data_IF_720870312480
#
_entry.id   IF_720870312480
#
_cell.length_a   1.000
_cell.length_b   1.000
_cell.length_c   1.000
_cell.angle_alpha   90.00
_cell.angle_beta   90.00
_cell.angle_gamma   90.00
#
_symmetry.space_group_name_H-M   'P 1'
#
loop_
_entity.id
_entity.type
_entity.pdbx_description
1 polymer ?
#
# COMPACT_ATOMS: atom_id res chain seq x y z
N UNK A 1 -7.39 -14.15 -18.69
CA UNK A 1 -6.18 -14.24 -17.59
C UNK A 1 -6.11 -12.64 -16.61
N UNK A 2 -6.66 -11.35 -17.92
CA UNK A 2 -6.56 -9.93 -17.22
C UNK A 2 -7.33 -9.89 -16.25
N UNK A 3 -9.22 -10.19 -16.34
CA UNK A 3 -9.99 -10.17 -15.90
C UNK A 3 -9.98 -10.66 -14.25
N UNK A 4 -8.88 -12.01 -13.91
CA UNK A 4 -8.25 -12.48 -12.59
C UNK A 4 -7.37 -11.62 -11.80
N UNK A 5 -6.52 -10.98 -12.68
CA UNK A 5 -5.48 -9.83 -12.41
C UNK A 5 -5.85 -8.65 -11.64
N UNK A 6 -6.91 -8.46 -12.51
CA UNK A 6 -7.45 -7.23 -11.83
C UNK A 6 -8.79 -7.43 -10.74
N UNK A 7 -9.09 -8.51 -10.79
CA UNK A 7 -10.07 -8.76 -9.24
C UNK A 7 -9.43 -8.82 -8.07
N UNK A 8 -7.97 -9.53 -8.37
CA UNK A 8 -6.74 -9.47 -6.97
C UNK A 8 -6.07 -8.28 -6.89
N UNK A 9 -5.83 -7.37 -7.90
CA UNK A 9 -5.45 -5.40 -7.96
C UNK A 9 -6.99 -4.94 -6.65
N UNK A 10 -7.89 -5.09 -7.37
CA UNK A 10 -9.25 -4.46 -6.80
C UNK A 10 -9.25 -5.32 -5.45
N UNK A 11 -9.00 -6.05 -4.73
CA UNK A 11 -8.64 -6.50 -3.37
C UNK A 11 -7.95 -6.00 -2.48
N UNK A 12 -6.60 -5.35 -3.12
CA UNK A 12 -6.15 -4.34 -1.94
C UNK A 12 -6.15 -2.84 -2.26
N UNK A 13 -7.39 -2.63 -2.54
CA UNK A 13 -8.15 -1.07 -2.32
C UNK A 13 -6.85 -0.15 -2.86
N UNK A 14 -6.66 0.03 -3.95
CA UNK A 14 -5.61 0.44 -4.29
C UNK A 14 -5.63 1.97 -4.02
N UNK A 15 -6.74 3.16 -3.91
CA UNK A 15 -6.96 4.49 -3.60
C UNK A 15 -6.93 4.50 -2.10
N UNK A 16 -6.92 3.63 -1.54
CA UNK A 16 -6.11 3.31 -0.03
C UNK A 16 -4.99 3.63 0.06
N UNK A 17 -4.40 2.31 -0.49
CA UNK A 17 -2.69 2.38 -0.44
C UNK A 17 -2.25 3.66 -0.87
N UNK A 18 -2.93 4.24 -2.14
CA UNK A 18 -2.16 5.54 -2.81
C UNK A 18 -1.79 6.48 -1.75
N UNK A 19 -2.71 6.88 -1.10
CA UNK A 19 -3.48 7.84 0.10
C UNK A 19 -2.50 7.70 1.12
N UNK A 20 -2.01 6.05 1.72
CA UNK A 20 -1.27 5.55 2.53
C UNK A 20 0.37 6.00 2.13
N UNK A 21 0.65 5.67 1.16
CA UNK A 21 1.63 5.91 0.16
C UNK A 21 2.46 7.09 0.36
N UNK A 22 1.50 8.27 -0.66
CA UNK A 22 1.52 9.61 -0.32
C UNK A 22 2.10 10.21 1.09
N UNK A 23 1.04 10.05 2.21
CA UNK A 23 1.40 10.00 3.61
C UNK A 23 2.67 9.95 4.06
N UNK A 24 3.33 8.37 3.77
CA UNK A 24 4.62 7.86 3.75
C UNK A 24 5.50 8.80 2.77
N UNK A 25 5.34 9.64 1.90
CA UNK A 25 6.50 10.13 1.02
C UNK A 25 6.49 11.80 1.76
N UNK A 26 5.17 11.96 2.33
CA UNK A 26 5.54 13.08 3.08
C UNK A 26 6.70 13.28 4.39
N UNK A 27 6.08 12.05 4.81
CA UNK A 27 6.74 11.56 6.06
C UNK A 27 8.17 11.48 5.90
N UNK A 28 9.09 10.72 5.17
CA UNK A 28 10.37 10.84 4.65
C UNK A 28 10.86 11.95 4.02
N UNK A 29 10.24 13.20 3.42
CA UNK A 29 10.28 14.92 3.09
C UNK A 29 10.34 15.12 4.81
N UNK A 30 9.73 14.92 5.70
CA UNK A 30 9.81 15.76 7.27
C UNK A 30 10.90 14.91 7.79
N UNK A 31 11.13 13.34 7.67
CA UNK A 31 12.57 13.04 8.52
C UNK A 31 13.80 13.88 7.59
N UNK A 32 13.75 13.63 6.36
CA UNK A 32 14.91 14.49 5.93
C UNK A 32 15.00 15.87 5.17
N UNK A 33 16.01 16.21 5.80
CA UNK A 33 15.66 18.37 5.62
C UNK A 33 16.31 18.15 4.31
N UNK A 34 16.61 17.19 3.57
CA UNK A 34 16.96 16.97 2.22
C UNK A 34 16.08 16.00 1.54
N UNK A 35 16.07 15.63 -0.20
CA UNK A 35 15.23 14.99 -0.76
C UNK A 35 15.71 13.87 0.22
N UNK A 36 14.99 13.01 0.22
CA UNK A 36 15.21 11.43 0.63
C UNK A 36 15.68 10.49 -0.37
N UNK A 37 16.87 9.63 0.36
CA UNK A 37 17.80 9.01 -0.44
C UNK A 37 16.75 7.80 -1.69
N UNK A 38 16.97 7.83 -2.68
CA UNK A 38 16.33 7.16 -3.42
C UNK A 38 15.86 5.36 -3.10
N UNK A 39 16.76 4.51 -3.07
CA UNK A 39 16.83 3.58 -2.62
C UNK A 39 15.86 3.64 -1.05
N UNK A 40 15.88 4.19 -0.59
CA UNK A 40 15.24 4.29 0.87
C UNK A 40 13.61 4.37 0.62
N UNK A 41 13.53 5.56 -0.12
CA UNK A 41 11.91 5.68 -0.98
C UNK A 41 11.58 4.67 -1.11
N UNK A 42 11.94 3.87 -2.30
CA UNK A 42 11.28 2.91 -2.98
C UNK A 42 11.37 2.25 -2.19
N UNK A 43 12.22 1.13 -1.17
CA UNK A 43 12.06 0.34 -0.10
C UNK A 43 11.15 0.55 0.66
N UNK A 44 10.05 1.78 1.42
CA UNK A 44 9.51 1.88 1.90
C UNK A 44 8.32 2.53 1.41
N UNK A 45 8.33 2.90 0.10
CA UNK A 45 6.99 2.78 -0.73
C UNK A 45 6.44 1.33 -1.06
N UNK A 46 7.52 0.56 -1.73
CA UNK A 46 7.46 -0.79 -2.10
C UNK A 46 6.97 -1.59 -0.91
N UNK A 47 7.75 -1.62 0.23
CA UNK A 47 7.24 -2.45 1.43
C UNK A 47 6.07 -1.74 2.21
N UNK A 48 5.51 -0.82 2.15
CA UNK A 48 4.52 -0.04 2.31
C UNK A 48 3.29 -0.35 1.23
N UNK A 49 3.11 -0.30 0.05
CA UNK A 49 2.58 -0.98 -0.63
C UNK A 49 1.80 -2.41 -0.33
N UNK A 50 2.78 -3.20 -0.36
CA UNK A 50 3.55 -4.89 0.12
C UNK A 50 2.30 -5.39 1.62
N UNK A 51 2.58 -4.70 2.45
CA UNK A 51 2.14 -4.72 3.58
C UNK A 51 0.31 -4.15 3.70
N UNK A 52 0.24 -3.02 3.04
CA UNK A 52 -1.11 -2.30 3.13
C UNK A 52 -1.82 -3.52 2.19
N UNK A 53 -1.42 -3.75 1.18
CA UNK A 53 -1.90 -4.82 0.39
C UNK A 53 -2.42 -6.27 0.84
N UNK A 54 -1.78 -6.25 1.58
CA UNK A 54 -1.55 -7.87 2.25
C UNK A 54 -2.80 -7.53 3.80
N UNK A 55 -2.33 -6.54 4.05
CA UNK A 55 -4.16 -5.98 5.22
C UNK A 55 -4.74 -6.15 4.88
N UNK A 56 -5.48 -5.53 3.64
CA UNK A 56 -6.52 -5.18 2.88
C UNK A 56 -7.45 -6.57 2.82
N UNK A 57 -6.50 -7.65 1.66
CA UNK A 57 -6.58 -9.16 2.03
C UNK A 57 -7.23 -10.09 2.74
N UNK A 58 -6.67 -9.83 4.06
CA UNK A 58 -6.80 -10.35 5.50
C UNK A 58 -7.86 -9.76 5.96
N UNK A 59 -7.77 -7.96 5.59
CA UNK A 59 -9.40 -8.04 6.39
C UNK A 59 -10.92 -8.62 5.65
N UNK A 60 -10.46 -8.31 4.42
CA UNK A 60 -11.44 -8.71 3.54
C UNK A 60 -12.06 -10.12 3.83
N UNK A 61 -10.90 -10.87 4.28
CA UNK A 61 -11.24 -12.55 4.67
C UNK A 61 -11.96 -12.83 6.13
N UNK A 62 -11.21 -12.10 6.73
CA UNK A 62 -11.88 -11.77 7.99
C UNK A 62 -13.54 -11.02 8.14
N UNK A 63 -13.93 -10.18 7.36
CA UNK A 63 -15.16 -9.72 6.95
C UNK A 63 -16.60 -10.44 6.27
N UNK A 64 -15.43 -11.78 5.89
CA UNK A 64 -16.65 -12.72 4.72
C UNK A 64 -17.92 -13.42 6.22
N UNK A 65 -17.51 -13.42 7.34
CA UNK A 65 -18.18 -14.25 8.62
C UNK A 65 -19.13 -13.10 9.59
N UNK A 66 -19.23 -12.00 9.20
CA UNK A 66 -19.91 -10.75 9.93
C UNK A 66 -21.26 -11.25 9.93
N UNK A 67 -21.88 -12.02 9.47
CA UNK A 67 -23.69 -12.39 9.58
C UNK A 67 -23.78 -13.85 9.65
#
# INVERSE_FOLDING_TARGET
>A
MELLFKEYVSLTKPKIIYLLLVTALGGLFIANEKLPDLWITVTVLGGGALAAGGANAINHYLDREST
#
